data_IF_341460738407
#
_entry.id   IF_341460738407
#
_cell.length_a   1.000
_cell.length_b   1.000
_cell.length_c   1.000
_cell.angle_alpha   90.00
_cell.angle_beta   90.00
_cell.angle_gamma   90.00
#
_symmetry.space_group_name_H-M   'P 1'
#
loop_
_entity.id
_entity.type
_entity.pdbx_description
1 polymer ?
#
# COMPACT_ATOMS: atom_id res chain seq x y z
N UNK A 1 32.91 -35.50 51.47
CA UNK A 1 31.74 -34.48 50.54
C UNK A 1 32.18 -34.34 49.46
N UNK A 2 31.55 -34.69 47.99
CA UNK A 2 32.27 -33.92 46.65
C UNK A 2 31.24 -33.10 46.41
N UNK A 3 31.05 -32.22 46.19
CA UNK A 3 30.24 -31.01 45.65
C UNK A 3 30.28 -30.92 44.40
N UNK A 4 29.12 -30.85 43.60
CA UNK A 4 28.88 -30.86 42.22
C UNK A 4 28.42 -29.43 41.86
N UNK A 5 29.51 -28.58 41.05
CA UNK A 5 28.94 -27.25 40.83
C UNK A 5 28.04 -27.61 39.28
N UNK A 6 26.87 -27.25 39.59
CA UNK A 6 26.38 -27.06 38.16
C UNK A 6 26.21 -25.88 37.49
N UNK A 7 27.22 -25.77 36.04
CA UNK A 7 27.38 -24.69 35.43
C UNK A 7 25.94 -24.67 34.91
N UNK A 8 25.12 -23.67 34.79
CA UNK A 8 23.85 -23.22 33.89
C UNK A 8 24.13 -22.34 33.36
N UNK A 9 24.50 -22.94 31.52
CA UNK A 9 24.49 -22.04 30.41
C UNK A 9 22.76 -21.70 30.38
N UNK A 10 23.32 -20.41 30.00
CA UNK A 10 22.45 -19.61 29.83
C UNK A 10 22.23 -19.03 28.03
N UNK A 11 21.23 -20.02 27.43
CA UNK A 11 21.54 -19.60 26.09
C UNK A 11 20.36 -18.48 25.12
N UNK A 12 21.27 -17.38 25.68
CA UNK A 12 20.95 -16.17 24.67
C UNK A 12 20.37 -16.18 23.54
N UNK A 13 19.13 -16.65 23.14
CA UNK A 13 18.43 -16.36 21.97
C UNK A 13 18.40 -15.49 21.06
N UNK A 14 19.76 -14.64 20.18
CA UNK A 14 19.16 -13.31 19.33
C UNK A 14 18.03 -13.46 18.79
N UNK A 15 17.12 -13.37 18.88
CA UNK A 15 15.77 -13.01 18.18
C UNK A 15 16.52 -12.16 16.69
N UNK A 16 16.92 -12.27 15.79
CA UNK A 16 16.93 -12.02 14.76
C UNK A 16 15.70 -11.30 14.14
N UNK A 17 15.60 -9.99 13.72
CA UNK A 17 14.04 -9.52 13.58
C UNK A 17 13.92 -10.35 12.12
N UNK A 18 12.84 -10.65 12.06
CA UNK A 18 12.34 -11.57 10.61
C UNK A 18 12.26 -9.93 9.93
N UNK A 19 12.44 -9.85 8.78
CA UNK A 19 12.40 -9.00 7.98
C UNK A 19 11.28 -8.66 7.31
N UNK A 20 10.46 -7.68 7.69
CA UNK A 20 8.68 -7.56 7.20
C UNK A 20 9.21 -7.98 5.32
N UNK A 21 8.74 -8.76 5.40
CA UNK A 21 7.84 -9.19 4.00
C UNK A 21 6.92 -8.31 3.55
N UNK A 22 6.95 -7.61 1.93
CA UNK A 22 5.88 -6.75 1.41
C UNK A 22 4.84 -7.49 1.54
N UNK A 23 3.87 -6.67 1.79
CA UNK A 23 2.75 -7.16 1.88
C UNK A 23 1.60 -7.63 1.17
N UNK A 24 1.37 -9.15 0.88
CA UNK A 24 0.59 -9.40 -0.15
C UNK A 24 -0.91 -9.04 0.03
N UNK A 25 -0.84 -8.69 1.14
CA UNK A 25 -2.88 -8.15 1.67
C UNK A 25 -2.49 -7.08 2.55
N UNK A 26 -3.44 -6.31 2.02
CA UNK A 26 -3.25 -5.04 3.42
C UNK A 26 -4.73 -4.76 3.29
N UNK A 27 -4.77 -3.16 3.67
CA UNK A 27 -6.17 -2.59 4.79
C UNK A 27 -5.80 -1.23 4.01
N UNK A 28 -6.78 -0.82 3.01
CA UNK A 28 -7.24 1.04 2.90
C UNK A 28 -7.97 1.49 4.16
N UNK A 29 -7.68 2.35 4.93
CA UNK A 29 -8.17 3.18 5.27
C UNK A 29 -8.09 4.49 5.24
N UNK A 30 -9.38 5.12 4.96
CA UNK A 30 -9.72 6.02 3.23
C UNK A 30 -9.24 7.19 4.53
N UNK A 31 -8.61 8.19 3.66
CA UNK A 31 -7.81 9.56 4.03
C UNK A 31 -6.39 9.32 4.93
N UNK A 32 -6.14 7.98 5.36
CA UNK A 32 -5.21 7.68 6.23
C UNK A 32 -3.87 6.72 5.82
N UNK A 33 -3.87 5.55 5.33
CA UNK A 33 -3.15 4.72 5.30
C UNK A 33 -3.39 3.95 3.95
N UNK A 34 -2.90 2.97 3.18
CA UNK A 34 -2.71 2.10 2.38
C UNK A 34 -1.42 0.99 3.21
N UNK A 35 -2.30 -0.55 3.40
CA UNK A 35 -1.21 -1.72 4.13
C UNK A 35 -0.76 -1.14 5.16
N UNK A 36 -0.70 0.18 6.16
CA UNK A 36 -0.20 0.46 7.18
C UNK A 36 0.77 1.59 6.63
N UNK A 37 0.48 2.04 5.99
CA UNK A 37 1.91 3.05 4.89
C UNK A 37 1.06 4.21 5.14
N UNK A 38 1.42 5.50 5.61
CA UNK A 38 1.06 6.77 5.36
C UNK A 38 1.34 7.92 4.91
N UNK A 39 0.60 8.94 4.48
CA UNK A 39 1.32 9.90 3.20
C UNK A 39 2.08 10.50 4.40
N UNK A 40 2.98 11.33 3.32
CA UNK A 40 4.31 11.78 4.44
C UNK A 40 5.32 10.80 5.09
N UNK A 41 5.31 9.61 5.47
CA UNK A 41 6.26 8.43 5.54
C UNK A 41 7.55 8.80 5.03
N UNK A 42 8.56 8.76 5.70
CA UNK A 42 9.95 8.34 5.55
C UNK A 42 10.38 7.38 4.47
N UNK A 43 10.83 6.92 3.65
CA UNK A 43 11.47 5.80 3.73
C UNK A 43 12.12 4.68 4.09
N UNK A 44 12.75 4.99 4.83
CA UNK A 44 13.14 4.50 6.23
C UNK A 44 12.06 3.47 7.26
N UNK A 45 10.81 4.56 7.12
CA UNK A 45 9.22 3.73 7.60
C UNK A 45 8.99 2.73 6.67
N UNK A 46 8.78 3.50 5.38
CA UNK A 46 8.14 2.63 4.13
C UNK A 46 9.24 1.54 4.40
N UNK A 47 10.06 0.89 4.44
CA UNK A 47 10.91 -0.09 4.49
C UNK A 47 11.33 -0.87 5.88
N UNK A 48 10.91 -0.47 7.19
CA UNK A 48 10.17 -1.37 8.37
C UNK A 48 8.89 -2.07 8.20
N UNK A 49 7.72 -1.33 7.37
CA UNK A 49 6.75 -1.66 7.08
C UNK A 49 6.43 -2.69 6.12
N UNK A 50 6.97 -2.44 4.88
CA UNK A 50 7.43 -3.34 3.51
C UNK A 50 8.03 -4.66 3.25
N UNK A 51 9.21 -3.85 4.13
CA UNK A 51 10.28 -4.36 3.67
C UNK A 51 11.11 -3.89 2.85
N UNK A 52 12.32 -4.28 2.14
CA UNK A 52 13.16 -3.62 1.19
C UNK A 52 13.06 -4.78 0.12
N UNK A 53 12.48 -5.57 -0.01
CA UNK A 53 12.05 -5.95 -1.82
C UNK A 53 11.49 -5.14 -2.63
N UNK A 54 12.00 -3.76 -3.01
CA UNK A 54 11.20 -3.37 -4.01
C UNK A 54 12.57 -2.94 -5.35
N UNK A 55 11.46 -2.94 -6.60
CA UNK A 55 12.24 -2.23 -7.69
C UNK A 55 11.56 -0.74 -7.63
N UNK A 56 13.08 0.07 -8.35
CA UNK A 56 12.69 1.39 -8.46
C UNK A 56 12.15 1.89 -9.67
N UNK A 57 11.90 2.81 -9.85
CA UNK A 57 10.68 3.01 -11.33
C UNK A 57 12.12 3.61 -12.17
N UNK A 58 12.44 3.21 -13.16
CA UNK A 58 13.24 3.97 -14.20
C UNK A 58 12.61 5.02 -15.47
N UNK A 59 12.44 6.11 -15.36
CA UNK A 59 11.83 6.78 -16.40
C UNK A 59 10.20 7.42 -16.02
N UNK A 60 10.07 6.95 -14.95
CA UNK A 60 9.14 7.59 -14.26
C UNK A 60 9.24 9.21 -14.00
N UNK A 61 8.05 9.99 -14.29
CA UNK A 61 8.12 11.34 -13.56
C UNK A 61 8.63 11.60 -11.79
N UNK A 62 7.94 10.81 -11.29
CA UNK A 62 8.80 10.96 -9.96
C UNK A 62 9.49 9.40 -9.41
N UNK A 63 9.90 9.38 -8.60
CA UNK A 63 10.60 8.27 -8.35
C UNK A 63 9.34 7.41 -7.27
N UNK A 64 9.46 6.58 -7.91
CA UNK A 64 8.47 5.24 -7.07
C UNK A 64 9.11 4.06 -6.74
N UNK A 65 8.39 3.42 -6.31
CA UNK A 65 9.31 2.34 -5.25
C UNK A 65 7.71 1.45 -5.57
N UNK A 66 8.08 -0.26 -6.38
CA UNK A 66 7.20 -1.13 -6.95
C UNK A 66 7.65 -2.16 -5.42
N UNK A 67 6.66 -2.86 -4.80
CA UNK A 67 6.58 -4.01 -3.65
C UNK A 67 5.88 -4.97 -4.52
N UNK A 68 6.35 -6.09 -4.13
CA UNK A 68 5.74 -7.39 -4.92
C UNK A 68 5.27 -7.06 -6.31
N UNK A 69 6.33 -6.74 -7.06
CA UNK A 69 5.99 -5.80 -8.85
C UNK A 69 7.14 -7.40 -9.19
N UNK A 70 6.27 -7.92 -10.31
CA UNK A 70 6.95 -8.93 -11.04
C UNK A 70 6.66 -8.47 -12.27
N UNK A 71 7.47 -8.58 -13.07
CA UNK A 71 7.15 -8.32 -14.87
C UNK A 71 6.14 -9.35 -15.39
N UNK A 72 6.39 -10.03 -15.02
CA UNK A 72 5.07 -11.42 -15.75
C UNK A 72 3.54 -11.89 -14.67
N UNK A 73 3.92 -10.88 -13.44
CA UNK A 73 2.38 -10.74 -12.40
C UNK A 73 2.53 -9.66 -11.76
N UNK A 74 2.02 -8.33 -12.68
CA UNK A 74 2.42 -7.12 -11.88
C UNK A 74 1.44 -6.68 -11.13
N UNK A 75 1.30 -7.51 -10.08
CA UNK A 75 0.27 -7.25 -8.97
C UNK A 75 1.07 -6.92 -7.52
N UNK A 76 0.91 -5.44 -7.39
CA UNK A 76 1.35 -5.14 -5.81
C UNK A 76 0.98 -4.15 -5.32
N UNK A 77 2.29 -3.08 -4.68
CA UNK A 77 1.86 -1.95 -4.39
C UNK A 77 3.01 -0.83 -4.35
N UNK A 78 2.85 0.49 -4.43
CA UNK A 78 3.65 1.36 -5.22
C UNK A 78 3.58 2.18 -3.75
N UNK A 79 4.76 3.41 -3.83
CA UNK A 79 4.97 4.66 -2.98
C UNK A 79 5.73 5.44 -4.27
N UNK A 80 4.79 6.13 -4.30
CA UNK A 80 5.47 7.64 -5.18
C UNK A 80 6.28 8.34 -4.03
N UNK A 81 7.23 9.23 -4.26
CA UNK A 81 8.10 9.92 -3.32
C UNK A 81 8.44 11.42 -3.91
N UNK A 82 8.64 12.37 -3.40
CA UNK A 82 8.74 13.95 -3.35
C UNK A 82 9.53 14.36 -2.01
N UNK A 83 10.86 14.62 -2.00
CA UNK A 83 11.61 15.59 -1.15
C UNK A 83 11.57 14.28 0.21
N UNK A 84 11.98 12.72 -0.04
CA UNK A 84 11.80 11.56 0.44
C UNK A 84 11.21 11.17 1.77
N UNK A 85 10.06 11.56 1.34
CA UNK A 85 8.44 11.77 1.42
C UNK A 85 7.34 10.88 0.86
N UNK A 86 6.55 10.14 1.34
CA UNK A 86 5.35 9.49 0.69
C UNK A 86 4.62 10.73 0.57
N UNK A 87 3.87 10.91 -1.09
CA UNK A 87 3.21 11.15 -1.48
C UNK A 87 1.91 11.13 -2.09
N UNK A 88 2.08 9.74 -2.53
CA UNK A 88 1.21 8.97 -3.10
C UNK A 88 1.62 7.21 -2.74
N UNK A 89 0.69 6.58 -2.06
CA UNK A 89 0.27 4.96 -2.39
C UNK A 89 -0.49 4.60 -2.78
N UNK A 90 -0.05 3.55 -3.50
CA UNK A 90 -1.31 2.53 -4.16
C UNK A 90 -0.89 1.36 -4.73
N UNK A 91 -2.05 0.31 -4.78
CA UNK A 91 -2.10 -0.69 -5.31
C UNK A 91 -1.80 -0.85 -7.33
N UNK A 92 -1.70 -1.78 -7.36
CA UNK A 92 -1.18 -2.06 -8.94
C UNK A 92 -1.55 -3.53 -9.34
N UNK A 93 -2.36 -3.55 -10.40
CA UNK A 93 -3.46 -4.53 -11.41
C UNK A 93 -3.77 -5.28 -9.97
N UNK A 94 -4.74 -5.50 -9.08
CA UNK A 94 -5.97 -5.77 -8.89
C UNK A 94 -5.19 -6.80 -7.61
N UNK A 95 -4.01 -6.25 -6.53
CA UNK A 95 -3.47 -7.63 -6.15
C UNK A 95 -4.78 -8.27 -4.76
N UNK A 96 -4.91 -9.78 -4.61
CA UNK A 96 -5.42 -10.36 -3.81
C UNK A 96 -5.66 -10.00 -2.45
N UNK A 97 -6.45 -10.23 -1.83
CA UNK A 97 -6.29 -9.93 -0.35
C UNK A 97 -6.15 -8.29 0.48
N UNK A 98 -6.34 -7.38 -0.70
CA UNK A 98 -7.05 -6.01 -0.29
C UNK A 98 -8.07 -5.77 -0.33
N UNK A 99 -8.48 -5.03 1.04
CA UNK A 99 -9.86 -4.32 0.86
C UNK A 99 -9.81 -2.69 1.60
N UNK A 100 -10.93 -2.51 1.87
CA UNK A 100 -10.81 -0.55 2.79
C UNK A 100 -11.45 -1.76 4.18
N UNK A 101 -11.35 -0.46 5.29
CA UNK A 101 -12.38 -0.93 6.36
C UNK A 101 -13.97 -1.03 6.30
N UNK A 102 -14.68 -0.50 5.00
CA UNK A 102 -15.69 -0.78 5.18
C UNK A 102 -15.94 -2.06 4.06
N UNK A 103 -14.83 -2.86 3.94
CA UNK A 103 -14.92 -4.20 2.97
C UNK A 103 -15.10 -4.49 1.84
N UNK A 104 -14.82 -2.95 1.23
CA UNK A 104 -15.12 -3.05 -0.49
C UNK A 104 -13.71 -3.54 -0.81
N UNK A 105 -13.80 -4.55 -1.44
CA UNK A 105 -12.12 -5.74 -1.85
C UNK A 105 -11.83 -5.42 -3.23
N UNK A 106 -10.72 -5.48 -3.66
CA UNK A 106 -10.09 -5.77 -5.02
C UNK A 106 -10.82 -6.38 -5.68
N UNK A 107 -11.80 -6.36 -6.71
CA UNK A 107 -12.23 -7.13 -8.18
C UNK A 107 -13.83 -6.62 -7.79
N UNK A 108 -14.33 -6.42 -6.90
CA UNK A 108 -15.48 -5.98 -6.21
C UNK A 108 -16.41 -5.05 -7.55
N UNK A 109 -17.95 -5.30 -7.87
CA UNK A 109 -17.92 -4.86 -9.36
C UNK A 109 -18.28 -3.21 -8.43
N UNK A 110 -18.12 -2.28 -9.45
CA UNK A 110 -18.06 -0.37 -9.02
C UNK A 110 -19.41 -0.25 -8.47
N UNK A 111 -20.62 -0.73 -8.41
CA UNK A 111 -21.73 -0.40 -7.73
C UNK A 111 -21.76 -0.64 -5.93
N UNK A 112 -21.08 -1.62 -5.70
CA UNK A 112 -20.63 -1.51 -4.15
C UNK A 112 -19.63 -0.26 -4.12
N UNK A 113 -18.89 0.36 -4.47
CA UNK A 113 -18.43 1.53 -4.28
C UNK A 113 -19.56 2.68 -3.95
N UNK A 114 -20.48 2.81 -4.49
CA UNK A 114 -21.79 3.47 -3.99
C UNK A 114 -22.71 3.54 -3.03
N UNK A 115 -22.72 2.07 -2.91
CA UNK A 115 -23.32 1.35 -2.05
C UNK A 115 -22.69 1.91 -0.40
N UNK A 116 -21.24 1.82 -0.39
CA UNK A 116 -20.66 1.97 0.87
C UNK A 116 -20.04 3.64 0.86
N UNK A 117 -19.80 3.71 -0.07
CA UNK A 117 -19.33 5.14 -0.20
C UNK A 117 -20.14 6.12 -0.20
N UNK A 118 -21.40 6.02 -0.64
CA UNK A 118 -22.25 7.53 -1.33
C UNK A 118 -21.46 7.60 -2.65
N UNK A 119 -22.60 8.70 -3.15
CA UNK A 119 -22.05 9.35 -4.31
C UNK A 119 -20.45 10.37 -4.71
N UNK A 120 -19.77 9.65 -4.73
CA UNK A 120 -18.50 9.62 -5.52
C UNK A 120 -17.80 10.80 -6.58
N UNK A 121 -17.26 11.71 -6.62
CA UNK A 121 -16.37 12.22 -7.75
C UNK A 121 -15.68 11.48 -8.42
N UNK A 122 -16.37 11.18 -9.73
CA UNK A 122 -15.07 10.44 -10.79
C UNK A 122 -14.71 11.36 -11.54
N UNK A 123 -13.10 10.84 -11.99
CA UNK A 123 -12.06 11.46 -12.58
C UNK A 123 -11.79 10.18 -13.96
N UNK A 124 -11.76 10.58 -14.70
CA UNK A 124 -11.42 10.13 -16.19
C UNK A 124 -10.21 10.24 -16.32
N UNK A 125 -9.43 8.52 -16.59
CA UNK A 125 -8.44 8.56 -16.39
C UNK A 125 -8.02 7.75 -18.00
N UNK A 126 -6.82 7.43 -18.63
CA UNK A 126 -7.01 6.83 -19.70
C UNK A 126 -6.90 5.21 -19.63
N UNK A 127 -8.27 5.30 -19.95
CA UNK A 127 -8.84 3.33 -20.01
C UNK A 127 -9.12 3.17 -18.79
N UNK A 128 -9.52 4.10 -17.54
CA UNK A 128 -10.51 3.70 -16.55
C UNK A 128 -10.83 5.22 -15.93
N UNK A 129 -11.49 4.58 -14.90
CA UNK A 129 -12.20 5.69 -14.10
C UNK A 129 -11.72 5.71 -12.45
N UNK A 130 -11.70 6.99 -12.23
CA UNK A 130 -11.03 7.11 -10.31
C UNK A 130 -11.96 7.59 -9.84
N UNK A 131 -12.68 7.24 -8.91
CA UNK A 131 -13.61 7.78 -7.86
C UNK A 131 -13.01 8.12 -6.32
N UNK A 132 -13.03 9.16 -6.31
CA UNK A 132 -12.73 10.01 -5.69
C UNK A 132 -13.41 10.90 -4.09
N UNK A 133 -12.47 10.27 -3.22
CA UNK A 133 -12.73 10.56 -1.65
C UNK A 133 -12.28 11.46 -0.89
N UNK A 134 -12.74 13.25 -1.21
CA UNK A 134 -11.43 13.98 -0.94
C UNK A 134 -11.20 14.83 0.84
N UNK A 135 -10.19 14.36 1.34
CA UNK A 135 -10.15 14.50 2.38
C UNK A 135 -9.25 15.91 2.62
N UNK A 136 -9.17 16.65 3.70
CA UNK A 136 -8.49 18.20 3.80
C UNK A 136 -6.95 17.64 3.85
N UNK A 137 -6.45 16.44 4.25
CA UNK A 137 -5.05 16.25 4.20
C UNK A 137 -4.84 14.94 3.62
N UNK A 138 -6.02 14.47 2.61
CA UNK A 138 -5.74 12.97 1.63
C UNK A 138 -6.46 12.86 0.48
N UNK A 139 -6.46 12.60 -0.57
CA UNK A 139 -7.83 12.10 -1.36
C UNK A 139 -7.52 10.60 -1.05
N UNK A 140 -8.62 9.48 -1.02
CA UNK A 140 -8.65 7.94 -1.05
C UNK A 140 -9.31 8.13 -3.01
N UNK A 141 -8.31 7.14 -3.53
CA UNK A 141 -8.91 7.09 -5.51
C UNK A 141 -9.23 5.28 -5.03
N UNK A 142 -10.37 5.34 -6.04
CA UNK A 142 -10.75 3.77 -6.13
C UNK A 142 -10.31 3.59 -7.81
N UNK A 143 -10.02 3.23 -8.11
CA UNK A 143 -9.49 3.08 -9.37
C UNK A 143 -11.01 1.85 -10.20
N UNK A 144 -11.49 2.43 -11.37
CA UNK A 144 -12.20 1.18 -11.67
C UNK A 144 -11.68 0.71 -13.03
N UNK A 145 -11.76 -0.28 -13.39
CA UNK A 145 -11.44 -0.60 -15.02
C UNK A 145 -12.43 -1.59 -15.60
N UNK A 146 -13.43 -0.91 -16.58
CA UNK A 146 -14.90 -1.74 -16.83
C UNK A 146 -15.74 -1.47 -15.76
N UNK A 147 -16.20 -2.46 -15.16
CA UNK A 147 -16.78 -2.42 -14.16
C UNK A 147 -16.67 -2.47 -12.96
N UNK A 148 -15.17 -2.54 -12.63
CA UNK A 148 -14.72 -3.65 -11.39
C UNK A 148 -13.46 -2.75 -11.02
N UNK A 149 -13.27 -2.63 -9.26
CA UNK A 149 -12.67 -2.42 -8.81
C UNK A 149 -11.48 -2.86 -8.88
N UNK A 150 -10.14 -2.08 -9.63
CA UNK A 150 -8.92 -3.35 -9.90
C UNK A 150 -7.52 -2.30 -8.96
N UNK A 151 -8.21 -1.22 -8.41
CA UNK A 151 -7.29 -0.27 -7.70
C UNK A 151 -7.26 0.40 -6.73
N UNK A 152 -6.98 0.77 -5.50
CA UNK A 152 -6.54 1.72 -4.48
C UNK A 152 -5.70 2.75 -4.46
N UNK A 153 -5.58 4.00 -4.14
CA UNK A 153 -4.66 4.38 -4.02
C UNK A 153 -5.03 6.09 -2.55
N UNK A 154 -3.85 6.49 -2.31
CA UNK A 154 -3.91 7.48 -1.38
C UNK A 154 -2.81 8.58 -1.86
N UNK A 155 -3.44 9.91 -1.85
CA UNK A 155 -2.71 11.06 -2.54
C UNK A 155 -2.71 12.21 -1.68
N UNK A 156 -1.43 12.78 -1.39
CA UNK A 156 -1.80 14.25 -1.18
C UNK A 156 -2.74 14.99 -1.84
N UNK A 157 -3.04 16.15 -1.35
CA UNK A 157 -3.60 17.25 -2.37
C UNK A 157 -2.92 17.76 -3.44
N UNK A 158 -3.52 18.16 -4.62
CA UNK A 158 -2.88 18.58 -5.43
C UNK A 158 -1.82 17.36 -6.41
N UNK A 159 -1.61 16.45 -5.72
CA UNK A 159 -1.00 14.56 -5.96
C UNK A 159 -1.82 14.96 -7.66
N UNK A 160 -1.68 14.26 -8.47
CA UNK A 160 -2.50 13.73 -9.86
C UNK A 160 -3.22 12.43 -8.86
N UNK A 161 -4.37 11.86 -9.49
CA UNK A 161 -5.29 10.79 -8.89
C UNK A 161 -4.77 9.41 -9.89
N UNK A 162 -4.78 10.16 -11.81
CA UNK A 162 -4.37 9.11 -12.52
C UNK A 162 -2.95 8.46 -12.36
N UNK A 163 -2.82 6.96 -12.52
CA UNK A 163 -1.33 6.67 -12.65
C UNK A 163 -1.11 5.93 -13.90
#
# INVERSE_FOLDING_TARGET
MRALAATAILLLALAVPAAAAPPGAGVLVPGQSLGGVRLGATKAAVERSWGRAYGICRGCERETWYFNYYAFQPRGAAVEWRDGRAIAVFTIYQPLGWRTTKGLELGDPASRIRALYGPLATIGCKGYLTYALRGPKATTALYVLGDRLWAFGLSLPGVPLCR
#
